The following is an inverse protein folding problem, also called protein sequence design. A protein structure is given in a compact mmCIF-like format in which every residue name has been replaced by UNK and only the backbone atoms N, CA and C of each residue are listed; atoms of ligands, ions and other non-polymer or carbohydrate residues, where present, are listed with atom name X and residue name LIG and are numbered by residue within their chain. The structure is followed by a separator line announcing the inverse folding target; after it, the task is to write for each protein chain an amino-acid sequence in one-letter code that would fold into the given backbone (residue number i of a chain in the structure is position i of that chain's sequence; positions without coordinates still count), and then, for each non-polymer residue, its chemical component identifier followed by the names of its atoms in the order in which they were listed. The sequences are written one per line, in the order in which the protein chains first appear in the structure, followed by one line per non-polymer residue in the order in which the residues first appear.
data_IF_394218261843
#
_entry.id   IF_394218261843
#
_cell.length_a   1.000
_cell.length_b   1.000
_cell.length_c   1.000
_cell.angle_alpha   90.00
_cell.angle_beta   90.00
_cell.angle_gamma   90.00
#
_symmetry.space_group_name_H-M   'P 1'
#
loop_
_entity.id
_entity.type
_entity.pdbx_description
1 polymer ?
#
# COMPACT_ATOMS: atom_id res chain seq x y z
N UNK A 1 -0.33 -7.94 32.87
CA UNK A 1 0.54 -6.55 31.79
C UNK A 1 -0.11 -5.76 31.29
N UNK A 2 -0.20 -4.30 30.89
CA UNK A 2 -0.83 -3.13 30.84
C UNK A 2 -1.66 -3.66 29.19
N UNK A 3 -3.04 -3.12 28.84
CA UNK A 3 -3.24 -3.03 27.60
C UNK A 3 -3.53 -1.56 26.67
N UNK A 4 -2.82 -1.66 26.16
CA UNK A 4 -2.59 -0.10 25.71
C UNK A 4 -3.06 -0.31 23.87
N UNK A 5 -3.91 0.75 23.68
CA UNK A 5 -3.43 1.48 22.19
C UNK A 5 -2.76 1.95 21.79
N UNK A 6 -2.36 2.26 20.53
CA UNK A 6 -1.40 2.85 19.23
C UNK A 6 -0.51 1.47 18.33
N UNK A 7 0.38 2.18 18.37
CA UNK A 7 1.48 1.28 16.81
C UNK A 7 2.52 1.33 17.56
N UNK A 8 3.52 0.64 17.28
CA UNK A 8 5.04 0.70 17.32
C UNK A 8 5.78 1.77 16.96
N UNK A 9 6.28 2.44 17.74
CA UNK A 9 6.80 4.18 17.83
C UNK A 9 7.90 3.67 16.93
N UNK A 10 8.49 2.75 15.60
CA UNK A 10 9.22 2.22 14.79
C UNK A 10 8.49 1.98 13.33
N UNK A 11 6.91 2.10 13.63
CA UNK A 11 6.33 1.85 12.38
C UNK A 11 6.48 3.02 11.46
N UNK A 12 6.97 2.72 10.24
CA UNK A 12 7.30 3.84 9.53
C UNK A 12 5.69 4.45 8.90
N UNK A 13 5.34 6.14 8.38
CA UNK A 13 4.57 6.46 8.25
C UNK A 13 4.67 7.62 7.39
N UNK A 14 4.03 6.64 5.90
CA UNK A 14 3.84 8.31 4.80
C UNK A 14 3.77 9.45 4.88
N UNK A 15 4.54 10.55 4.33
CA UNK A 15 4.33 11.39 4.73
C UNK A 15 4.12 12.55 3.39
N UNK A 16 4.18 13.62 3.30
CA UNK A 16 4.08 14.47 1.83
C UNK A 16 5.30 14.88 1.38
N UNK A 17 6.27 14.75 2.37
CA UNK A 17 7.73 14.79 2.11
C UNK A 17 8.58 13.33 1.84
N UNK A 18 7.71 12.37 1.84
CA UNK A 18 8.23 10.67 1.99
C UNK A 18 8.26 10.12 2.85
N UNK A 19 9.06 10.05 3.84
CA UNK A 19 8.29 9.12 5.27
C UNK A 19 9.15 9.62 6.62
N UNK A 20 8.44 9.14 7.98
CA UNK A 20 8.86 9.36 9.16
C UNK A 20 8.07 8.01 9.80
N UNK A 21 9.31 8.03 10.83
CA UNK A 21 8.85 6.91 11.71
C UNK A 21 7.48 7.28 12.62
N UNK A 22 7.31 6.65 13.07
CA UNK A 22 5.66 7.40 13.97
C UNK A 22 6.01 7.93 15.42
N UNK A 23 7.18 7.24 16.22
CA UNK A 23 7.56 7.86 17.46
C UNK A 23 8.51 9.38 17.01
N UNK A 24 8.64 9.83 15.96
CA UNK A 24 9.46 11.08 15.43
C UNK A 24 8.54 12.10 15.35
N UNK A 25 7.16 11.37 14.97
CA UNK A 25 6.52 12.79 14.59
C UNK A 25 5.64 13.63 15.59
N UNK A 26 4.95 14.25 15.32
CA UNK A 26 4.62 15.73 16.29
C UNK A 26 3.60 16.21 15.96
N UNK A 27 2.73 17.34 16.83
CA UNK A 27 1.45 17.68 16.63
C UNK A 27 1.73 18.61 15.81
N UNK A 28 0.77 19.25 14.37
CA UNK A 28 0.81 19.75 13.36
C UNK A 28 2.05 19.35 12.12
N UNK A 29 2.53 17.74 12.36
CA UNK A 29 3.09 17.44 11.52
C UNK A 29 2.23 16.78 9.84
N UNK A 30 2.76 16.85 9.25
CA UNK A 30 0.98 15.71 8.03
C UNK A 30 1.57 14.72 7.65
N UNK A 31 0.60 14.03 7.82
CA UNK A 31 0.55 12.70 7.21
C UNK A 31 -0.32 12.22 6.58
N UNK A 32 -1.04 11.06 5.83
CA UNK A 32 -2.45 10.06 4.72
C UNK A 32 -3.06 10.04 6.29
N UNK A 33 -4.49 10.95 5.54
CA UNK A 33 -5.81 9.96 6.19
C UNK A 33 -6.50 8.79 5.24
N UNK A 34 -7.42 8.44 5.79
CA UNK A 34 -7.98 7.24 5.13
C UNK A 34 -8.95 7.15 4.15
N UNK A 35 -9.11 8.63 3.71
CA UNK A 35 -8.89 9.45 2.20
C UNK A 35 -8.21 9.38 1.16
N UNK A 36 -6.62 9.13 1.51
CA UNK A 36 -5.55 9.50 0.99
C UNK A 36 -4.95 10.82 0.98
N UNK A 37 -5.96 11.99 1.74
CA UNK A 37 -5.34 13.68 1.35
C UNK A 37 -4.20 13.54 2.87
N UNK A 38 -3.59 14.87 2.83
CA UNK A 38 -3.00 14.78 3.96
C UNK A 38 -3.94 15.55 4.86
N UNK A 39 -3.24 14.77 6.26
CA UNK A 39 -4.08 15.70 7.35
C UNK A 39 -3.01 16.04 8.77
N UNK A 40 -3.44 16.72 9.13
CA UNK A 40 -2.40 17.23 10.21
C UNK A 40 -2.66 16.54 11.51
N UNK A 41 -1.38 15.86 12.00
CA UNK A 41 -1.34 15.34 13.76
C UNK A 41 -1.83 16.40 14.62
N UNK A 42 -2.80 15.75 15.16
CA UNK A 42 -3.64 16.96 16.46
C UNK A 42 -3.18 17.01 17.98
N UNK A 43 -3.33 15.51 18.10
CA UNK A 43 -2.44 14.66 19.47
C UNK A 43 -1.75 13.46 19.29
N UNK A 44 -0.39 13.37 20.59
CA UNK A 44 0.12 12.02 20.63
C UNK A 44 -0.05 11.58 21.60
N UNK A 45 -0.12 10.77 21.79
CA UNK A 45 0.69 10.18 23.10
C UNK A 45 1.22 8.44 23.03
N UNK A 46 2.31 8.79 24.28
CA UNK A 46 2.91 7.51 24.14
C UNK A 46 2.64 6.62 25.58
N UNK A 47 2.96 5.15 25.19
CA UNK A 47 2.37 4.33 26.30
C UNK A 47 3.74 3.32 26.74
N UNK A 48 3.91 3.48 28.04
CA UNK A 48 4.81 2.37 28.32
C UNK A 48 5.14 1.17 27.71
N UNK A 49 6.30 0.80 27.55
CA UNK A 49 6.67 -0.71 27.25
C UNK A 49 5.97 -2.40 27.92
N UNK A 50 5.42 -1.83 28.73
CA UNK A 50 4.63 -2.93 29.78
C UNK A 50 4.08 -3.66 28.82
N UNK A 51 2.88 -3.04 27.63
CA UNK A 51 1.90 -3.55 27.08
C UNK A 51 1.74 -5.01 26.36
N UNK A 52 0.59 -5.36 26.46
CA UNK A 52 0.57 -6.54 25.44
C UNK A 52 0.96 -5.80 24.21
N UNK A 53 1.66 -6.33 23.01
CA UNK A 53 1.77 -6.07 21.65
C UNK A 53 1.48 -7.50 20.95
N UNK A 54 0.79 -7.12 19.93
CA UNK A 54 0.83 -8.24 18.33
C UNK A 54 1.10 -7.70 17.24
N UNK A 55 1.84 -8.52 16.86
CA UNK A 55 2.23 -8.88 15.23
C UNK A 55 1.39 -9.67 14.09
N UNK A 56 0.43 -8.18 13.38
CA UNK A 56 -0.24 -8.71 12.32
C UNK A 56 0.47 -8.98 11.16
N UNK A 57 0.08 -10.09 10.43
CA UNK A 57 0.24 -9.51 9.24
C UNK A 57 -0.38 -9.84 8.18
N UNK A 58 -0.90 -9.06 7.21
CA UNK A 58 -1.51 -8.73 6.06
C UNK A 58 -1.19 -10.01 4.85
N UNK A 59 -2.55 -10.33 4.13
CA UNK A 59 -2.50 -10.88 2.54
C UNK A 59 -1.60 -10.52 1.78
N UNK A 60 -1.43 -9.23 1.87
CA UNK A 60 -0.54 -8.31 0.98
C UNK A 60 1.30 -8.70 1.75
N UNK A 61 1.25 -9.14 1.97
CA UNK A 61 3.00 -9.33 3.09
C UNK A 61 3.23 -8.54 4.21
N UNK A 62 2.80 -7.27 4.41
CA UNK A 62 3.10 -6.36 5.44
C UNK A 62 2.65 -6.72 6.37
N UNK A 63 3.88 -6.52 7.55
CA UNK A 63 3.45 -6.41 9.21
C UNK A 63 3.84 -5.55 10.44
N UNK A 64 2.86 -5.07 11.16
CA UNK A 64 2.74 -4.00 11.59
C UNK A 64 2.79 -4.72 13.26
N UNK A 65 3.43 -4.19 14.06
CA UNK A 65 3.20 -4.44 15.63
C UNK A 65 2.64 -3.24 16.49
N UNK A 66 1.39 -4.22 17.28
CA UNK A 66 0.24 -3.24 18.02
C UNK A 66 0.23 -3.17 19.11
N UNK A 67 -1.03 -2.43 20.09
CA UNK A 67 -1.29 -2.98 20.86
C UNK A 67 -2.48 -3.58 21.52
N UNK A 68 -2.88 -4.65 22.56
CA UNK A 68 -3.62 -5.11 22.53
C UNK A 68 -5.30 -4.39 22.31
N UNK A 69 -5.11 -3.35 22.52
CA UNK A 69 -6.48 -2.82 21.93
C UNK A 69 -6.81 -1.84 20.94
N UNK A 70 -5.37 -1.89 20.07
CA UNK A 70 -5.81 -0.73 19.14
C UNK A 70 -6.64 -1.16 17.95
N UNK A 71 -7.77 0.06 17.94
CA UNK A 71 -8.93 -0.23 17.27
C UNK A 71 -8.68 -0.37 15.76
N UNK A 72 -9.46 -1.05 14.88
CA UNK A 72 -9.03 -1.73 13.83
C UNK A 72 -10.52 -1.24 12.94
N UNK A 73 -10.88 -0.52 12.12
CA UNK A 73 -12.13 -0.60 11.00
C UNK A 73 -12.03 -1.98 10.14
N UNK A 74 -12.53 -2.83 10.55
CA UNK A 74 -12.87 -4.34 9.87
C UNK A 74 -13.88 -4.50 8.84
N UNK A 75 -14.07 -5.45 7.84
CA UNK A 75 -15.09 -5.92 7.30
C UNK A 75 -15.18 -7.73 7.39
N UNK A 76 -15.63 -8.30 7.99
CA UNK A 76 -15.48 -9.97 8.17
C UNK A 76 -16.01 -10.53 7.16
N UNK A 77 -16.12 -12.03 7.24
CA UNK A 77 -16.25 -12.23 6.00
C UNK A 77 -18.09 -12.28 5.58
N UNK A 78 -18.40 -12.62 6.15
CA UNK A 78 -20.05 -12.28 6.63
C UNK A 78 -20.52 -10.80 6.18
N UNK A 79 -20.34 -10.07 6.27
CA UNK A 79 -19.83 -8.68 5.84
C UNK A 79 -19.54 -8.67 4.36
N UNK A 80 -18.56 -9.13 4.01
CA UNK A 80 -18.24 -9.18 2.87
C UNK A 80 -19.27 -10.04 1.60
N UNK A 81 -19.47 -10.97 1.91
CA UNK A 81 -20.57 -11.76 1.52
C UNK A 81 -21.98 -10.88 0.94
N UNK A 82 -22.27 -10.24 2.38
CA UNK A 82 -23.87 -9.62 2.27
C UNK A 82 -23.10 -8.49 0.93
N UNK A 83 -22.00 -7.88 0.29
CA UNK A 83 -22.04 -7.34 -0.09
C UNK A 83 -21.85 -7.34 -1.40
N UNK A 84 -21.08 -8.32 -1.26
CA UNK A 84 -21.08 -9.28 -3.20
C UNK A 84 -22.73 -9.49 -3.48
N UNK A 85 -23.91 -9.96 -2.33
CA UNK A 85 -25.12 -10.48 -2.34
C UNK A 85 -25.70 -9.24 -3.42
N UNK A 86 -25.78 -7.92 -2.48
CA UNK A 86 -26.07 -6.76 -2.68
C UNK A 86 -25.74 -6.12 -3.89
N UNK A 87 -24.32 -6.70 -4.63
CA UNK A 87 -24.21 -5.95 -5.58
C UNK A 87 -24.59 -6.83 -6.78
N UNK A 88 -25.04 -8.25 -6.75
CA UNK A 88 -25.59 -9.41 -7.62
C UNK A 88 -27.04 -8.60 -8.10
N UNK A 89 -27.75 -8.82 -6.80
CA UNK A 89 -29.29 -8.26 -7.08
C UNK A 89 -29.80 -6.73 -7.31
N UNK A 90 -28.23 -5.97 -7.51
CA UNK A 90 -28.43 -4.60 -7.74
C UNK A 90 -28.82 -3.61 -6.74
N UNK A 91 -28.79 -3.71 -5.68
CA UNK A 91 -29.15 -3.37 -4.50
C UNK A 91 -27.66 -2.49 -4.02
N UNK A 92 -28.23 -1.40 -3.17
CA UNK A 92 -27.60 -0.47 -3.09
C UNK A 92 -26.61 -1.56 -1.57
N UNK A 93 -24.72 -1.56 -1.90
CA UNK A 93 -24.05 -2.32 -0.93
C UNK A 93 -24.17 -1.51 -0.09
N UNK A 94 -24.73 -1.99 1.53
CA UNK A 94 -23.90 -1.52 2.71
C UNK A 94 -22.71 -1.34 2.67
N UNK A 95 -21.85 -0.70 3.29
CA UNK A 95 -20.60 -0.86 4.04
C UNK A 95 -20.56 -1.12 5.34
N UNK A 96 -20.87 -2.26 5.47
CA UNK A 96 -20.73 -3.71 6.44
C UNK A 96 -19.41 -3.33 7.07
N UNK A 97 -19.01 -2.28 8.07
CA UNK A 97 -17.64 -2.33 8.46
C UNK A 97 -17.97 -1.96 10.02
N UNK A 98 -16.85 -2.71 10.90
CA UNK A 98 -17.10 -2.25 12.60
C UNK A 98 -15.66 -2.39 13.17
N UNK A 99 -15.26 -1.48 14.21
CA UNK A 99 -14.14 -1.54 14.56
C UNK A 99 -14.37 -2.49 15.99
N UNK A 100 -13.02 -2.95 15.76
CA UNK A 100 -12.72 -3.99 17.04
C UNK A 100 -11.08 -3.95 17.13
N UNK A 101 -11.13 -4.36 18.50
CA UNK A 101 -9.53 -4.25 18.85
C UNK A 101 -8.69 -5.57 18.28
N UNK A 102 -7.56 -5.48 18.26
CA UNK A 102 -6.85 -6.47 18.37
C UNK A 102 -7.00 -7.74 18.43
N UNK A 103 -7.30 -7.53 20.11
CA UNK A 103 -7.66 -8.56 20.51
C UNK A 103 -9.40 -9.44 20.19
N UNK A 104 -10.10 -8.70 19.58
CA UNK A 104 -11.27 -9.27 19.26
C UNK A 104 -10.98 -9.73 17.89
N UNK A 105 -9.93 -9.21 17.16
CA UNK A 105 -9.83 -9.56 15.95
C UNK A 105 -8.96 -11.25 16.00
N UNK A 106 -8.21 -11.39 16.78
CA UNK A 106 -6.92 -12.68 17.36
C UNK A 106 -8.88 -13.55 17.65
N UNK A 107 -9.70 -13.44 18.48
CA UNK A 107 -10.37 -14.26 18.52
C UNK A 107 -11.16 -14.90 17.99
N UNK A 108 -11.38 -14.15 16.39
CA UNK A 108 -11.99 -14.42 15.24
C UNK A 108 -11.73 -14.29 14.15
N UNK A 109 -10.23 -14.87 14.30
CA UNK A 109 -8.99 -14.61 12.75
C UNK A 109 -9.53 -14.66 11.83
N UNK A 110 -10.21 -16.66 11.88
CA UNK A 110 -10.38 -16.95 10.78
C UNK A 110 -11.72 -17.81 11.51
N UNK A 111 -12.76 -17.70 10.06
CA UNK A 111 -14.32 -19.25 10.21
C UNK A 111 -13.78 -20.26 8.71
N UNK A 112 -14.44 -21.35 9.09
CA UNK A 112 -14.42 -22.29 8.26
C UNK A 112 -12.65 -22.40 7.53
N UNK A 113 -11.87 -21.72 8.38
CA UNK A 113 -10.35 -22.20 7.84
C UNK A 113 -10.00 -20.66 6.55
N UNK A 114 -10.66 -20.30 6.85
CA UNK A 114 -10.35 -18.91 6.17
C UNK A 114 -10.37 -17.43 6.55
N UNK A 115 -9.52 -16.75 6.44
CA UNK A 115 -9.38 -15.28 7.29
C UNK A 115 -10.77 -14.84 7.25
N UNK A 116 -11.06 -13.85 8.31
CA UNK A 116 -12.44 -13.96 8.70
C UNK A 116 -12.41 -12.20 8.48
N UNK A 117 -11.23 -11.11 9.20
CA UNK A 117 -10.71 -10.00 8.74
C UNK A 117 -10.26 -9.20 7.49
N UNK A 118 -10.70 -8.24 7.28
CA UNK A 118 -9.84 -7.77 6.50
C UNK A 118 -10.17 -6.01 6.42
N UNK A 119 -9.26 -5.37 6.04
CA UNK A 119 -9.09 -3.80 5.58
C UNK A 119 -9.44 -3.23 3.96
N UNK A 120 -10.44 -2.11 4.21
CA UNK A 120 -10.70 -1.49 3.08
C UNK A 120 -9.36 -0.93 2.52
N UNK A 121 -8.87 -1.42 1.06
CA UNK A 121 -7.83 -0.66 0.66
C UNK A 121 -8.08 0.89 0.67
N UNK A 122 -6.26 1.37 1.34
CA UNK A 122 -6.30 2.74 0.43
C UNK A 122 -7.58 3.30 -0.94
N UNK A 123 -8.06 4.28 -1.37
CA UNK A 123 -8.30 4.93 -2.52
C UNK A 123 -6.86 5.76 -2.95
N UNK A 124 -6.10 5.78 -2.36
CA UNK A 124 -4.48 5.97 -3.13
C UNK A 124 -4.31 7.02 -2.64
N UNK A 125 -2.85 8.22 -2.65
CA UNK A 125 -2.28 9.17 -2.11
C UNK A 125 -3.40 10.30 -2.61
N UNK A 126 -3.98 11.20 -2.25
CA UNK A 126 -4.19 12.84 -3.03
C UNK A 126 -3.55 13.35 -2.53
N UNK A 127 -2.59 13.97 -3.88
CA UNK A 127 -1.76 15.35 -3.86
C UNK A 127 -2.16 16.36 -5.10
N UNK A 128 -1.83 17.29 -5.25
CA UNK A 128 -1.19 17.95 -6.11
C UNK A 128 -0.15 17.96 -7.12
N UNK A 129 -0.18 18.37 -8.25
CA UNK A 129 1.03 18.20 -9.46
C UNK A 129 2.15 18.65 -9.30
N UNK A 130 2.98 18.03 -9.30
CA UNK A 130 4.40 18.49 -8.65
C UNK A 130 5.30 18.97 -9.68
N UNK A 131 5.89 19.89 -9.63
CA UNK A 131 6.89 20.16 -10.80
C UNK A 131 8.32 18.60 -10.81
N UNK A 132 7.41 18.67 -11.87
CA UNK A 132 8.96 17.15 -12.68
C UNK A 132 9.82 17.63 -13.38
N UNK A 133 11.24 17.42 -13.49
CA UNK A 133 11.85 17.71 -14.25
C UNK A 133 11.98 16.87 -15.53
N UNK A 134 11.49 15.70 -15.56
CA UNK A 134 11.02 15.00 -17.10
C UNK A 134 9.87 14.33 -16.62
N UNK A 135 8.69 14.64 -17.71
CA UNK A 135 7.37 13.88 -17.51
C UNK A 135 7.46 12.74 -17.36
N UNK A 136 6.36 12.12 -16.42
CA UNK A 136 6.09 10.90 -16.02
C UNK A 136 5.99 9.87 -16.57
N UNK A 137 5.73 10.00 -17.96
CA UNK A 137 5.92 8.54 -18.95
C UNK A 137 7.01 7.86 -19.61
N UNK A 138 7.81 8.89 -19.91
CA UNK A 138 9.11 9.08 -20.43
C UNK A 138 9.95 8.64 -19.37
N UNK A 139 10.07 8.88 -18.24
CA UNK A 139 10.96 8.74 -16.60
C UNK A 139 10.09 7.46 -16.27
N UNK A 140 9.22 6.88 -16.85
CA UNK A 140 8.78 5.69 -16.34
C UNK A 140 9.28 4.47 -17.23
N UNK A 141 9.36 4.71 -18.78
CA UNK A 141 9.89 4.14 -19.74
C UNK A 141 11.40 3.84 -19.20
N UNK A 142 11.84 4.92 -18.78
CA UNK A 142 13.20 4.66 -18.05
C UNK A 142 13.84 3.80 -17.09
N UNK A 143 13.14 3.95 -16.30
CA UNK A 143 12.75 2.99 -15.18
C UNK A 143 12.93 1.70 -15.42
N UNK A 144 11.85 1.66 -15.79
CA UNK A 144 11.23 0.06 -16.53
C UNK A 144 11.98 -0.82 -17.22
N UNK A 145 12.99 0.02 -18.53
CA UNK A 145 14.40 -0.41 -18.90
C UNK A 145 15.24 -0.99 -17.67
N UNK A 146 15.10 -0.71 -16.56
CA UNK A 146 16.14 -0.95 -15.77
C UNK A 146 17.37 -0.47 -15.69
N UNK A 147 18.08 0.83 -15.69
CA UNK A 147 19.19 1.12 -15.57
C UNK A 147 19.89 1.20 -14.83
N UNK A 148 21.03 0.80 -15.33
CA UNK A 148 22.11 0.33 -14.20
C UNK A 148 22.59 1.62 -13.57
N UNK A 149 22.60 1.61 -12.10
CA UNK A 149 23.10 2.30 -10.94
C UNK A 149 24.15 3.27 -11.45
N UNK A 150 24.47 4.96 -11.22
CA UNK A 150 25.27 5.86 -11.98
C UNK A 150 25.16 5.78 -12.91
N UNK A 151 24.81 5.43 -14.52
CA UNK A 151 24.27 5.73 -15.49
C UNK A 151 24.40 7.39 -15.66
N UNK A 152 24.78 7.52 -17.19
CA UNK A 152 24.83 8.88 -17.33
C UNK A 152 23.29 9.86 -17.65
N UNK A 153 22.40 8.83 -17.51
CA UNK A 153 20.70 9.38 -18.22
C UNK A 153 20.88 9.85 -16.13
N UNK A 154 20.99 9.03 -15.13
CA UNK A 154 21.02 9.20 -13.93
C UNK A 154 21.28 10.51 -13.45
N UNK A 155 22.40 11.08 -13.63
CA UNK A 155 22.85 12.73 -13.64
C UNK A 155 22.13 13.53 -14.08
N UNK A 156 21.61 13.32 -15.50
CA UNK A 156 20.82 14.61 -16.26
C UNK A 156 19.78 14.12 -15.97
N UNK A 157 19.12 13.52 -15.08
CA UNK A 157 17.58 13.20 -14.61
C UNK A 157 17.11 14.08 -13.15
N UNK A 158 18.82 14.50 -12.15
CA UNK A 158 18.99 14.52 -11.17
C UNK A 158 18.17 13.53 -10.57
N UNK A 159 18.48 12.05 -10.66
CA UNK A 159 18.19 10.81 -9.98
C UNK A 159 19.78 10.35 -9.32
N UNK A 160 19.48 10.46 -7.99
CA UNK A 160 20.92 9.89 -7.14
C UNK A 160 20.99 8.81 -7.72
N UNK A 161 22.56 8.26 -8.44
CA UNK A 161 22.90 6.89 -8.71
C UNK A 161 22.44 5.87 -8.27
N UNK A 162 21.62 5.36 -7.58
CA UNK A 162 20.98 4.30 -6.88
C UNK A 162 19.69 3.80 -7.41
N UNK A 163 19.20 4.75 -8.67
CA UNK A 163 18.12 3.90 -9.59
C UNK A 163 16.68 3.61 -9.08
N UNK A 164 16.71 4.21 -7.86
CA UNK A 164 15.52 4.51 -7.02
C UNK A 164 14.55 5.78 -7.79
N UNK A 165 13.15 5.79 -7.53
CA UNK A 165 12.16 6.56 -7.97
C UNK A 165 12.21 7.74 -7.36
N UNK A 166 12.49 8.83 -7.28
CA UNK A 166 12.57 10.14 -6.68
C UNK A 166 11.46 10.78 -5.98
N UNK A 167 11.47 10.97 -4.67
CA UNK A 167 11.00 11.20 -3.50
C UNK A 167 9.42 11.76 -4.35
N UNK A 168 10.15 13.17 -5.14
CA UNK A 168 8.64 14.12 -6.32
C UNK A 168 7.78 13.67 -6.96
N UNK A 169 8.31 12.06 -7.00
CA UNK A 169 6.91 11.11 -8.01
C UNK A 169 6.04 10.72 -7.67
N UNK A 170 6.93 9.89 -6.54
CA UNK A 170 6.11 9.71 -5.42
C UNK A 170 5.30 9.76 -4.92
N UNK A 171 5.36 11.34 -5.01
CA UNK A 171 4.51 12.22 -4.06
C UNK A 171 4.03 13.33 -5.03
N UNK A 172 4.20 12.92 -6.14
CA UNK A 172 2.98 13.94 -7.32
C UNK A 172 1.98 13.43 -7.24
N UNK A 173 0.73 14.10 -8.11
CA UNK A 173 -0.68 13.71 -8.16
C UNK A 173 -1.11 12.70 -8.70
N UNK A 174 -1.96 11.95 -8.62
CA UNK A 174 -2.39 10.62 -9.37
C UNK A 174 -2.49 10.64 -10.71
N UNK A 175 -2.59 11.79 -11.41
CA UNK A 175 -2.07 11.63 -12.62
C UNK A 175 -0.93 11.26 -13.16
N UNK A 176 0.15 12.26 -12.38
CA UNK A 176 1.62 12.15 -12.71
C UNK A 176 1.79 10.80 -12.45
N UNK A 177 1.93 9.90 -10.88
CA UNK A 177 2.24 8.91 -10.56
C UNK A 177 1.57 7.53 -11.44
N UNK A 178 0.29 8.12 -12.25
CA UNK A 178 -0.09 6.97 -13.29
C UNK A 178 0.40 6.67 -14.36
N UNK A 179 0.87 8.23 -14.93
CA UNK A 179 1.41 8.23 -16.30
C UNK A 179 3.08 7.74 -16.13
N UNK A 180 3.83 8.12 -14.45
CA UNK A 180 4.57 7.26 -14.70
C UNK A 180 4.88 5.49 -14.72
N UNK A 181 4.00 5.03 -13.75
CA UNK A 181 3.33 3.48 -13.73
C UNK A 181 2.98 3.25 -15.14
N UNK A 182 2.46 4.32 -15.90
CA UNK A 182 2.05 3.68 -17.39
C UNK A 182 3.03 2.91 -17.75
N UNK A 183 4.20 4.17 -18.05
CA UNK A 183 5.61 4.41 -18.77
C UNK A 183 6.39 2.79 -18.20
N UNK A 184 6.20 2.62 -17.02
CA UNK A 184 6.81 1.31 -16.40
C UNK A 184 6.60 -0.02 -17.14
N UNK A 185 5.25 0.12 -16.69
CA UNK A 185 4.05 -1.42 -17.59
C UNK A 185 4.43 -1.49 -18.71
N UNK A 186 4.55 -0.87 -19.65
CA UNK A 186 4.41 -0.71 -21.14
C UNK A 186 6.60 -1.26 -21.48
N UNK A 187 7.33 -0.95 -20.67
CA UNK A 187 8.41 -2.00 -20.64
C UNK A 187 9.04 -2.97 -19.70
N UNK A 188 8.32 -3.29 -18.86
CA UNK A 188 8.43 -4.01 -18.10
C UNK A 188 7.44 -4.99 -17.01
N UNK A 189 6.36 -4.33 -17.48
CA UNK A 189 4.99 -5.18 -17.54
C UNK A 189 4.72 -6.33 -18.19
N UNK A 190 3.91 -7.85 -17.50
CA UNK A 190 3.08 -8.79 -18.72
C UNK A 190 2.04 -8.20 -17.39
N UNK A 191 0.98 -9.37 -18.71
CA UNK A 191 -0.30 -9.26 -17.61
C UNK A 191 -0.73 -10.89 -18.36
N UNK A 192 -1.49 -11.75 -17.41
CA UNK A 192 -1.64 -13.25 -17.31
C UNK A 192 -3.06 -12.91 -17.82
N UNK A 193 -3.31 -14.08 -17.96
CA UNK A 193 -5.17 -14.67 -18.54
C UNK A 193 -5.98 -14.37 -17.56
N UNK A 194 -5.99 -13.90 -16.12
CA UNK A 194 -6.92 -13.52 -15.38
C UNK A 194 -7.14 -11.62 -14.99
N UNK A 195 -5.91 -11.52 -15.90
CA UNK A 195 -5.58 -9.96 -15.96
C UNK A 195 -4.77 -9.04 -14.47
N UNK A 196 -4.37 -9.79 -14.04
CA UNK A 196 -3.06 -9.82 -13.12
C UNK A 196 -2.11 -8.89 -13.69
N UNK A 197 -1.34 -8.03 -13.48
CA UNK A 197 -0.21 -7.33 -14.02
C UNK A 197 0.70 -7.46 -13.26
N UNK A 198 1.99 -7.80 -13.60
CA UNK A 198 3.23 -8.15 -12.74
C UNK A 198 4.11 -7.34 -13.44
N UNK A 199 5.06 -6.57 -12.95
CA UNK A 199 6.20 -5.67 -13.14
C UNK A 199 7.48 -6.32 -12.65
N UNK A 200 8.05 -6.67 -13.66
CA UNK A 200 9.26 -7.22 -13.58
C UNK A 200 10.87 -6.57 -13.39
N UNK A 201 11.56 -6.16 -12.53
CA UNK A 201 12.75 -5.17 -12.22
C UNK A 201 13.79 -6.28 -11.68
N UNK A 202 14.92 -6.12 -11.67
CA UNK A 202 16.64 -6.75 -10.86
C UNK A 202 16.73 -6.19 -10.17
N UNK A 203 16.70 -4.71 -9.87
CA UNK A 203 16.95 -4.24 -8.61
C UNK A 203 15.58 -4.27 -7.26
N UNK A 204 16.49 -4.60 -6.40
CA UNK A 204 15.44 -4.63 -5.11
C UNK A 204 14.63 -3.36 -4.64
N UNK A 205 16.09 -2.05 -4.57
CA UNK A 205 15.47 -0.59 -4.29
C UNK A 205 14.06 0.07 -5.40
N UNK A 206 14.52 -0.25 -6.48
CA UNK A 206 13.34 0.22 -7.81
C UNK A 206 12.34 -0.52 -7.58
N UNK A 207 12.36 -2.37 -7.30
CA UNK A 207 11.22 -2.25 -7.07
C UNK A 207 9.91 -2.44 -5.77
N UNK A 208 10.86 -1.91 -4.58
CA UNK A 208 10.26 -1.41 -3.76
C UNK A 208 9.86 -0.25 -4.57
N UNK A 209 10.04 0.81 -4.70
CA UNK A 209 9.75 2.14 -4.83
C UNK A 209 8.34 1.84 -6.11
N UNK A 210 8.46 0.64 -7.19
CA UNK A 210 7.55 0.67 -8.16
C UNK A 210 6.45 -0.22 -7.17
N UNK A 211 6.62 -0.95 -6.58
CA UNK A 211 5.82 -1.46 -5.36
C UNK A 211 4.88 0.14 -4.38
N UNK A 212 5.52 1.03 -3.77
CA UNK A 212 5.20 2.18 -3.33
C UNK A 212 4.47 2.23 -4.89
N UNK A 213 4.59 3.09 -5.87
CA UNK A 213 4.10 3.64 -6.41
C UNK A 213 2.23 2.86 -7.24
N UNK A 214 2.64 1.59 -7.17
CA UNK A 214 1.57 1.51 -7.34
C UNK A 214 0.37 1.36 -6.02
N UNK A 215 0.77 0.47 -4.99
CA UNK A 215 0.23 0.92 -3.57
C UNK A 215 -0.86 2.65 -3.35
N UNK A 216 0.54 3.26 -3.79
CA UNK A 216 0.12 4.65 -3.83
C UNK A 216 -1.30 5.50 -4.50
N UNK A 217 -1.48 4.39 -5.41
CA UNK A 217 -2.59 4.21 -6.83
C UNK A 217 -3.40 3.80 -5.91
N UNK A 218 -3.40 3.65 -4.93
CA UNK A 218 -4.65 2.61 -4.47
C UNK A 218 -5.18 1.43 -5.08
N UNK A 219 -3.85 0.47 -5.46
CA UNK A 219 -3.82 -1.11 -5.71
C UNK A 219 -2.97 -1.55 -4.58
N UNK A 220 -3.13 -2.59 -4.03
CA UNK A 220 -2.73 -3.80 -3.22
C UNK A 220 -1.59 -4.45 -4.18
N UNK A 221 -0.63 -3.93 -4.05
CA UNK A 221 0.41 -4.72 -4.79
C UNK A 221 1.26 -6.06 -3.43
N UNK A 222 1.83 -7.24 -4.12
CA UNK A 222 2.69 -7.62 -3.74
C UNK A 222 4.07 -7.84 -4.46
N UNK A 223 5.31 -7.80 -3.47
CA UNK A 223 6.58 -8.00 -3.90
C UNK A 223 7.44 -8.71 -3.56
N UNK A 224 7.83 -10.23 -4.49
CA UNK A 224 8.57 -10.87 -4.36
C UNK A 224 9.55 -11.31 -5.32
N UNK A 225 10.80 -12.47 -4.79
CA UNK A 225 11.25 -12.91 -6.10
C UNK A 225 10.69 -13.27 -7.04
N UNK A 226 10.69 -13.29 -8.38
CA UNK A 226 10.05 -13.54 -9.50
C UNK A 226 10.28 -15.14 -9.75
N UNK A 227 8.87 -15.77 -9.89
CA UNK A 227 9.36 -17.05 -9.97
C UNK A 227 8.73 -17.19 -11.29
N UNK A 228 8.67 -18.39 -11.94
CA UNK A 228 8.87 -19.08 -12.99
C UNK A 228 9.31 -18.42 -14.54
N UNK A 229 9.18 -18.87 -15.74
CA UNK A 229 9.75 -18.27 -17.10
C UNK A 229 9.19 -16.69 -17.35
N UNK A 230 10.15 -16.15 -17.47
CA UNK A 230 9.96 -14.81 -18.04
C UNK A 230 10.42 -14.82 -19.26
N UNK A 231 9.41 -13.69 -20.53
CA UNK A 231 9.92 -13.59 -21.54
C UNK A 231 11.41 -13.07 -22.00
N UNK A 232 11.62 -13.42 -22.99
CA UNK A 232 13.28 -12.98 -23.11
C UNK A 232 13.20 -11.71 -23.09
N UNK A 233 12.85 -10.22 -23.52
CA UNK A 233 13.19 -9.06 -22.67
C UNK A 233 12.75 -8.66 -21.27
N UNK A 234 12.76 -9.75 -21.08
CA UNK A 234 12.59 -9.69 -19.25
C UNK A 234 13.57 -10.71 -18.51
N UNK A 235 14.59 -11.21 -18.83
CA UNK A 235 15.67 -11.88 -18.84
C UNK A 235 17.08 -11.44 -18.18
N UNK A 236 16.87 -12.21 -16.77
CA UNK A 236 17.56 -11.66 -15.57
C UNK A 236 17.36 -11.08 -14.42
N UNK A 237 15.68 -10.39 -14.69
CA UNK A 237 14.86 -9.90 -13.65
C UNK A 237 14.83 -10.52 -12.68
N UNK A 238 15.12 -10.01 -11.15
CA UNK A 238 14.90 -10.94 -10.27
C UNK A 238 13.55 -11.07 -9.33
N UNK A 239 12.90 -9.63 -9.56
CA UNK A 239 11.89 -9.29 -8.36
C UNK A 239 10.98 -9.27 -9.35
N UNK A 240 9.33 -9.19 -8.77
CA UNK A 240 7.93 -9.31 -9.59
C UNK A 240 7.43 -8.29 -8.64
N UNK A 241 6.77 -7.29 -8.90
CA UNK A 241 6.07 -6.85 -8.39
C UNK A 241 4.16 -7.13 -8.82
N UNK A 242 3.45 -7.58 -8.45
CA UNK A 242 1.92 -7.82 -9.10
C UNK A 242 0.96 -7.44 -8.09
N UNK A 243 0.43 -6.85 -8.99
CA UNK A 243 -1.04 -6.26 -8.71
C UNK A 243 -2.32 -6.52 -9.53
N UNK A 244 -3.88 -6.39 -8.98
CA UNK A 244 -4.66 -6.60 -9.87
C UNK A 244 -5.29 -5.01 -10.09
N UNK A 245 -5.27 -3.71 -11.34
CA UNK A 245 -5.50 -2.99 -11.55
C UNK A 245 -7.29 -3.03 -11.19
N UNK A 246 -7.20 -1.98 -10.78
CA UNK A 246 -8.80 -1.67 -9.86
C UNK A 246 -9.46 -0.23 -11.04
N UNK A 247 -8.60 0.21 -11.66
CA UNK A 247 -8.15 1.34 -12.44
C UNK A 247 -7.69 1.24 -13.92
N UNK A 248 -7.69 2.28 -14.55
CA UNK A 248 -7.10 2.64 -16.21
C UNK A 248 -5.45 2.31 -15.33
N UNK A 249 -4.72 1.93 -15.65
CA UNK A 249 -3.11 2.20 -15.03
C UNK A 249 -2.24 2.13 -16.07
N UNK A 250 -3.23 1.73 -17.53
CA UNK A 250 -2.06 1.29 -18.56
C UNK A 250 -2.06 2.73 -19.76
N UNK A 251 -0.69 2.45 -20.60
CA UNK A 251 -0.55 3.87 -21.37
C UNK A 251 -0.98 3.44 -22.75
N UNK A 252 0.02 3.69 -23.65
CA UNK A 252 0.24 3.55 -25.09
C UNK A 252 0.49 2.34 -25.36
N UNK A 253 1.61 1.49 -24.94
CA UNK A 253 2.25 0.12 -25.26
C UNK A 253 0.99 -1.37 -25.12
N UNK A 254 1.74 -2.57 -25.57
CA UNK A 254 0.96 -3.32 -25.97
C UNK A 254 0.06 -3.84 -24.93
N UNK A 255 0.41 -4.00 -23.96
CA UNK A 255 0.00 -4.83 -22.97
C UNK A 255 -1.44 -4.26 -22.37
N UNK A 256 -2.21 -2.80 -23.35
CA UNK A 256 -3.04 -2.34 -22.64
C UNK A 256 -3.98 -3.67 -23.71
N UNK A 257 -3.42 -3.48 -24.86
CA UNK A 257 -4.53 -4.64 -25.41
C UNK A 257 -4.50 -6.42 -25.04
N UNK A 258 -3.54 -6.45 -24.56
CA UNK A 258 -3.55 -7.89 -23.67
C UNK A 258 -4.52 -8.06 -22.50
N UNK A 259 -4.67 -6.85 -21.64
CA UNK A 259 -5.60 -6.79 -20.44
C UNK A 259 -6.87 -6.83 -21.20
N UNK A 260 -7.74 -7.98 -20.56
CA UNK A 260 -8.98 -7.92 -20.99
C UNK A 260 -9.05 -7.98 -18.97
N UNK A 261 -10.36 -7.02 -18.38
CA UNK A 261 -10.53 -6.83 -17.43
C UNK A 261 -11.42 -8.23 -17.36
N UNK A 262 -11.25 -8.63 -16.02
CA UNK A 262 -12.29 -9.76 -15.31
C UNK A 262 -13.81 -9.03 -15.06
N UNK A 263 -14.58 -9.56 -15.67
CA UNK A 263 -16.56 -9.45 -15.55
C UNK A 263 -16.37 -8.82 -14.29
N UNK A 264 -16.42 -9.77 -13.65
CA UNK A 264 -16.21 -9.67 -11.58
C UNK A 264 -14.77 -8.63 -11.21
N UNK A 265 -14.53 -8.19 -11.32
CA UNK A 265 -13.62 -7.27 -10.22
C UNK A 265 -13.94 -7.09 -9.02
N UNK A 266 -13.39 -8.22 -8.14
CA UNK A 266 -13.73 -8.58 -6.57
C UNK A 266 -13.60 -7.44 -6.39
N UNK A 267 -13.89 -6.72 -4.89
CA UNK A 267 -13.57 -5.42 -4.07
C UNK A 267 -11.76 -6.22 -3.93
N UNK A 268 -10.93 -5.45 -3.92
CA UNK A 268 -9.72 -5.29 -3.67
C UNK A 268 -9.40 -5.55 -2.59
N UNK A 269 -9.61 -6.33 -1.37
CA UNK A 269 -9.52 -6.39 0.15
C UNK A 269 -7.55 -6.78 0.67
N UNK A 270 -7.95 -6.40 1.57
CA UNK A 270 -6.65 -6.17 2.56
C UNK A 270 -6.92 -7.03 3.92
N UNK A 271 -6.79 -9.03 3.49
CA UNK A 271 -6.86 -9.32 4.91
C UNK A 271 -5.58 -9.72 5.97
N UNK A 272 -6.44 -9.71 7.02
CA UNK A 272 -5.50 -10.03 8.27
C UNK A 272 -5.64 -11.78 8.52
N UNK A 273 -4.08 -12.33 7.51
CA UNK A 273 -3.92 -13.44 7.97
C UNK A 273 -3.40 -14.07 9.02
N UNK A 274 -2.81 -13.24 9.92
CA UNK A 274 -1.93 -13.69 10.98
C UNK A 274 -2.43 -12.71 12.07
N UNK A 275 -2.22 -12.98 13.23
CA UNK A 275 -2.35 -12.26 14.73
C UNK A 275 -1.37 -12.78 15.74
N UNK A 276 -0.34 -12.43 16.08
CA UNK A 276 0.44 -13.38 16.87
C UNK A 276 1.21 -12.37 18.09
N UNK A 277 1.31 -13.21 19.49
CA UNK A 277 1.98 -12.08 20.54
C UNK A 277 3.07 -12.05 19.38
N UNK A 278 3.90 -10.36 20.33
CA UNK A 278 4.97 -9.86 19.92
C UNK A 278 5.48 -9.24 21.35
N UNK A 279 7.23 -9.21 21.67
CA UNK A 279 7.80 -8.67 22.90
C UNK A 279 6.90 -7.22 23.00
N UNK A 280 6.92 -6.92 24.09
CA UNK A 280 6.57 -5.50 24.37
C UNK A 280 7.88 -4.81 23.82
N UNK A 281 6.83 -3.10 23.24
CA UNK A 281 7.18 -2.65 22.56
C UNK A 281 7.08 -1.26 23.24
N UNK A 282 7.73 0.34 22.98
CA UNK A 282 7.09 1.20 23.12
C UNK A 282 6.01 1.59 22.15
N UNK A 283 4.86 1.99 22.85
CA UNK A 283 3.78 2.40 21.74
C UNK A 283 3.17 3.69 21.37
N UNK A 284 2.49 4.25 20.56
CA UNK A 284 2.65 5.49 20.42
C UNK A 284 0.94 5.56 19.59
N UNK A 285 0.04 6.47 20.15
CA UNK A 285 -1.44 6.59 19.80
C UNK A 285 -0.86 8.16 19.05
N UNK A 286 -1.94 8.44 18.09
CA UNK A 286 -1.84 9.97 16.97
C UNK A 286 -3.64 10.10 16.74
N UNK A 287 -3.87 10.99 16.81
CA UNK A 287 -4.85 11.76 16.29
C UNK A 287 -4.52 12.88 15.19
N UNK A 288 -5.93 12.93 14.44
CA UNK A 288 -5.55 13.45 13.42
C UNK A 288 -6.76 14.69 13.17
N UNK A 289 -6.66 15.52 12.15
CA UNK A 289 -7.87 16.66 11.78
C UNK A 289 -8.55 15.09 10.91
N UNK A 290 -8.28 13.97 10.78
CA UNK A 290 -9.18 13.51 9.63
C UNK A 290 -10.40 13.06 10.30
N UNK A 291 -12.00 13.31 10.04
CA UNK A 291 -13.18 13.08 10.03
C UNK A 291 -13.61 11.29 10.64
N UNK A 292 -12.65 10.49 9.90
CA UNK A 292 -12.76 9.09 10.20
C UNK A 292 -12.03 8.43 10.82
N UNK A 293 -11.00 9.51 11.51
CA UNK A 293 -9.86 8.82 12.35
C UNK A 293 -9.16 7.65 11.88
N UNK A 294 -9.25 8.21 10.72
CA UNK A 294 -8.09 7.08 10.14
C UNK A 294 -6.49 7.43 9.48
N UNK A 295 -5.86 6.84 9.73
CA UNK A 295 -4.09 7.13 9.11
C UNK A 295 -3.64 6.08 8.50
N UNK A 296 -2.43 6.63 7.79
CA UNK A 296 -2.26 5.66 6.64
C UNK A 296 -0.42 5.40 7.23
N UNK A 297 -0.19 3.98 7.56
CA UNK A 297 1.28 3.59 7.09
C UNK A 297 1.94 2.38 6.67
N UNK A 298 3.20 2.45 6.60
CA UNK A 298 3.91 1.43 6.23
C UNK A 298 4.13 2.04 4.55
N UNK A 299 4.91 1.68 3.56
CA UNK A 299 5.06 1.77 2.39
C UNK A 299 3.91 1.00 1.34
N UNK A 300 2.79 0.71 1.71
CA UNK A 300 1.77 -0.65 1.09
C UNK A 300 0.70 0.30 1.83
N UNK A 301 0.47 1.84 2.56
CA UNK A 301 -0.36 2.29 2.61
C UNK A 301 -1.56 1.29 3.45
N UNK A 302 -0.72 0.56 4.44
CA UNK A 302 -1.93 0.26 5.56
C UNK A 302 -2.91 1.24 6.30
N UNK A 303 -4.55 0.77 6.21
CA UNK A 303 -5.39 2.06 6.64
C UNK A 303 -5.41 1.69 7.69
N UNK A 304 -5.08 2.25 8.80
CA UNK A 304 -5.07 1.99 10.64
C UNK A 304 -5.97 3.52 11.46
N UNK A 305 -6.45 2.92 12.50
CA UNK A 305 -7.42 3.94 13.42
C UNK A 305 -6.48 4.64 14.27
N UNK A 306 -6.50 5.98 13.85
CA UNK A 306 -5.68 6.67 15.21
C UNK A 306 -6.74 6.79 16.28
N UNK A 307 -6.06 6.63 17.42
CA UNK A 307 -6.75 6.52 18.82
C UNK A 307 -6.48 7.50 20.11
#
# INVERSE_FOLDING_TARGET
MTAHKGLDRATVVPTPHGYALLGSLSVGDLVFGGSGAPVAITEVSDTARDGLCFELAFSTGERTVVGALHPWTTETLADRLLSESAREHRAAPGLHSSTRSTTDILKTLSVHGVSNHSLAPTPGLVLDDATLPVAPYPMGTWLGSDPPEGGRASVLLGVDGSGNIPVRYLRSSTRQRRELLSGVIDVAGTVDACGQVTVSIEDVGLARDVHELICSLGHPARIGPRTGRAPARLAGRRWAVSFAPGARVFGRGPIRHEFRPDAEQRRPVRLISRVRPAAPRPLRAVRTTSADDLLLVGRSFVVVRGC
#
